data_IF_474263520098
#
_entry.id   IF_474263520098
#
_cell.length_a   1.000
_cell.length_b   1.000
_cell.length_c   1.000
_cell.angle_alpha   90.00
_cell.angle_beta   90.00
_cell.angle_gamma   90.00
#
_symmetry.space_group_name_H-M   'P 1'
#
loop_
_entity.id
_entity.type
_entity.pdbx_description
1 polymer ?
#
# COMPACT_ATOMS: atom_id res chain seq x y z
N UNK A 1 18.06 22.64 -6.52
CA UNK A 1 16.44 22.97 -6.04
C UNK A 1 15.34 21.98 -6.54
N UNK A 2 14.41 21.46 -6.39
CA UNK A 2 13.45 20.36 -6.52
C UNK A 2 12.85 20.34 -7.70
N UNK A 3 12.86 21.44 -8.52
CA UNK A 3 12.26 21.82 -10.10
C UNK A 3 13.69 21.45 -11.14
N UNK A 4 14.56 20.79 -10.48
CA UNK A 4 15.71 20.70 -11.71
C UNK A 4 15.59 19.24 -11.99
N UNK A 5 15.73 19.00 -13.42
CA UNK A 5 16.18 17.39 -13.75
C UNK A 5 16.96 16.94 -12.91
N UNK A 6 18.14 17.29 -13.01
CA UNK A 6 19.15 16.45 -12.15
C UNK A 6 18.88 15.61 -10.89
N UNK A 7 17.48 16.22 -10.24
CA UNK A 7 16.95 15.40 -8.91
C UNK A 7 15.66 14.50 -9.35
N UNK A 8 15.49 14.15 -10.38
CA UNK A 8 14.46 13.30 -10.97
C UNK A 8 14.66 12.54 -10.10
N UNK A 9 13.14 11.69 -8.94
CA UNK A 9 13.30 10.45 -8.59
C UNK A 9 13.89 11.36 -7.10
N UNK A 10 14.61 12.01 -6.69
CA UNK A 10 14.73 12.61 -5.49
C UNK A 10 14.40 12.93 -4.38
N UNK A 11 14.01 12.55 -2.97
CA UNK A 11 12.96 12.76 -1.99
C UNK A 11 13.25 14.45 -2.03
N UNK A 12 12.08 14.84 -1.84
CA UNK A 12 11.64 16.40 -0.95
C UNK A 12 11.72 16.72 -0.03
N UNK A 13 12.29 15.55 1.06
CA UNK A 13 12.53 15.64 2.36
C UNK A 13 13.60 14.84 2.67
N UNK A 14 14.30 15.03 3.82
CA UNK A 14 15.29 14.34 4.50
C UNK A 14 15.13 13.49 5.18
N UNK A 15 14.24 12.26 5.07
CA UNK A 15 13.86 11.02 5.47
C UNK A 15 13.86 9.87 5.00
N UNK A 16 15.06 8.58 5.65
CA UNK A 16 14.40 7.64 5.34
C UNK A 16 13.11 7.26 4.65
N UNK A 17 12.02 7.50 4.99
CA UNK A 17 10.79 7.27 5.15
C UNK A 17 10.11 8.10 3.64
N UNK A 18 10.70 8.83 3.26
CA UNK A 18 10.27 10.06 2.74
C UNK A 18 9.70 9.18 0.95
N UNK A 19 8.38 9.63 0.78
CA UNK A 19 7.21 9.18 -0.22
C UNK A 19 7.16 9.95 -1.45
N UNK A 20 7.51 11.20 -1.05
CA UNK A 20 7.52 12.36 -2.10
C UNK A 20 8.66 13.08 -2.78
N UNK A 21 8.57 12.71 -3.92
CA UNK A 21 10.12 13.08 -4.88
C UNK A 21 9.58 13.97 -6.29
N UNK A 22 10.97 14.42 -6.21
CA UNK A 22 10.87 15.49 -7.40
C UNK A 22 10.38 14.92 -8.95
N UNK A 23 9.90 15.62 -9.56
CA UNK A 23 9.41 15.27 -10.64
C UNK A 23 9.28 16.63 -11.39
N UNK A 24 10.27 17.32 -11.95
CA UNK A 24 10.33 18.69 -12.19
C UNK A 24 10.13 18.74 -13.68
N UNK A 25 10.04 18.13 -14.27
CA UNK A 25 9.11 18.19 -15.50
C UNK A 25 8.09 17.39 -16.20
N UNK A 26 6.99 17.77 -16.91
CA UNK A 26 6.09 17.03 -17.53
C UNK A 26 6.34 15.75 -17.73
N UNK A 27 7.25 15.79 -18.65
CA UNK A 27 7.98 14.23 -19.61
C UNK A 27 8.30 13.49 -17.47
N UNK A 28 8.93 14.46 -16.68
CA UNK A 28 9.29 13.25 -15.75
C UNK A 28 7.91 12.35 -14.95
N UNK A 29 6.49 13.51 -14.81
CA UNK A 29 5.32 12.69 -14.43
C UNK A 29 4.58 11.83 -15.49
N UNK A 30 4.48 11.92 -16.82
CA UNK A 30 4.86 10.98 -17.67
C UNK A 30 5.12 10.06 -17.36
N UNK A 31 6.60 10.15 -17.45
CA UNK A 31 7.48 8.72 -17.25
C UNK A 31 7.04 8.03 -16.52
N UNK A 32 7.25 8.91 -14.60
CA UNK A 32 6.83 7.92 -13.93
C UNK A 32 5.53 7.45 -13.79
N UNK A 33 4.21 8.14 -14.31
CA UNK A 33 3.07 7.20 -14.70
C UNK A 33 2.91 5.85 -15.47
N UNK A 34 3.58 5.90 -16.89
CA UNK A 34 3.80 4.84 -17.55
C UNK A 34 4.79 4.05 -17.37
N UNK A 35 5.64 4.12 -16.18
CA UNK A 35 6.50 3.33 -15.56
C UNK A 35 7.90 3.34 -16.56
N UNK A 36 8.22 4.44 -16.98
CA UNK A 36 8.93 4.28 -18.04
C UNK A 36 10.42 4.11 -17.23
N UNK A 37 11.18 3.25 -17.73
CA UNK A 37 12.57 2.54 -16.70
C UNK A 37 13.84 4.05 -16.75
N UNK A 38 13.65 5.07 -17.64
CA UNK A 38 14.77 5.89 -17.60
C UNK A 38 14.19 7.08 -16.55
N UNK A 39 12.90 7.49 -16.29
CA UNK A 39 12.48 7.86 -14.89
C UNK A 39 12.50 7.22 -13.78
N UNK A 40 11.99 5.90 -13.77
CA UNK A 40 11.46 4.98 -12.60
C UNK A 40 12.99 4.65 -12.29
N UNK A 41 13.50 4.01 -12.63
CA UNK A 41 15.60 3.91 -12.55
C UNK A 41 16.07 4.56 -11.94
N UNK A 42 15.36 6.30 -11.52
CA UNK A 42 16.59 7.19 -10.86
C UNK A 42 15.05 7.02 -9.71
N UNK A 43 14.25 6.88 -9.45
CA UNK A 43 13.58 6.80 -8.35
C UNK A 43 13.73 6.85 -6.86
N UNK A 44 14.78 7.32 -6.07
CA UNK A 44 14.78 6.69 -4.83
C UNK A 44 13.88 6.58 -3.34
N UNK A 45 12.86 7.46 -4.26
CA UNK A 45 11.28 7.04 -3.31
C UNK A 45 10.49 7.01 -4.14
N UNK A 46 9.09 7.28 -3.63
CA UNK A 46 8.26 7.43 -4.95
C UNK A 46 6.43 6.94 -3.64
N UNK A 47 5.73 7.56 -4.51
CA UNK A 47 4.37 7.39 -3.92
C UNK A 47 3.45 5.93 -3.51
N UNK A 48 3.86 5.25 -2.24
CA UNK A 48 4.19 3.96 -2.03
C UNK A 48 2.69 2.68 -2.69
N UNK A 49 1.86 3.43 -3.25
CA UNK A 49 0.71 2.58 -3.83
C UNK A 49 1.12 2.13 -5.11
N UNK A 50 1.80 2.94 -5.96
CA UNK A 50 2.60 3.43 -7.21
C UNK A 50 3.82 2.37 -7.22
N UNK A 51 4.77 3.19 -6.56
CA UNK A 51 6.14 2.66 -6.03
C UNK A 51 6.88 1.82 -4.86
N UNK A 52 7.00 0.91 -4.23
CA UNK A 52 7.48 -0.24 -3.90
C UNK A 52 8.93 0.46 -3.13
N UNK A 53 8.23 1.56 -1.94
CA UNK A 53 9.50 2.11 -1.55
C UNK A 53 10.53 1.30 -0.73
N UNK A 54 11.74 1.91 -1.25
CA UNK A 54 13.06 0.90 -1.03
C UNK A 54 12.99 0.17 0.17
N UNK A 55 12.82 0.36 1.38
CA UNK A 55 12.76 -0.21 2.59
C UNK A 55 11.86 -1.59 2.10
N UNK A 56 10.85 -1.22 1.94
CA UNK A 56 9.68 -1.90 1.90
C UNK A 56 10.21 -3.49 0.76
N UNK A 57 10.84 -2.86 -0.72
CA UNK A 57 11.42 -3.67 -1.35
C UNK A 57 12.50 -4.51 -1.24
N UNK A 58 13.13 -4.07 -0.06
CA UNK A 58 14.54 -4.56 0.84
C UNK A 58 13.75 -5.49 1.94
N UNK A 59 12.80 -5.44 2.27
CA UNK A 59 12.23 -6.33 2.75
C UNK A 59 11.54 -7.00 2.41
N UNK A 60 10.50 -7.24 1.35
CA UNK A 60 10.17 -8.40 0.43
C UNK A 60 11.33 -8.98 -0.09
N UNK A 61 12.45 -8.30 -0.25
CA UNK A 61 13.67 -9.53 -1.03
C UNK A 61 14.28 -10.22 -0.27
N UNK A 62 14.55 -10.12 0.89
CA UNK A 62 15.12 -10.57 2.01
C UNK A 62 13.83 -12.29 2.04
N UNK A 63 12.55 -11.41 2.65
CA UNK A 63 11.20 -12.23 2.89
C UNK A 63 11.28 -13.51 1.83
N UNK A 64 11.42 -12.95 0.72
CA UNK A 64 11.07 -14.10 -1.20
C UNK A 64 12.33 -14.41 -0.76
N UNK A 65 13.35 -14.33 -0.64
CA UNK A 65 14.96 -15.35 -0.59
C UNK A 65 14.90 -16.27 0.82
N UNK A 66 13.95 -16.35 1.70
CA UNK A 66 14.18 -16.69 3.08
C UNK A 66 12.93 -17.86 2.55
N UNK A 67 11.70 -17.56 2.03
CA UNK A 67 10.57 -17.81 2.48
C UNK A 67 9.73 -18.55 1.07
N UNK A 68 10.34 -17.95 -0.34
CA UNK A 68 9.01 -18.36 -1.13
C UNK A 68 9.90 -19.20 -2.30
N UNK A 69 9.29 -20.39 -2.73
CA UNK A 69 9.70 -21.53 -3.24
C UNK A 69 9.69 -20.70 -5.12
N UNK A 70 10.43 -21.86 -6.13
CA UNK A 70 10.95 -21.72 -7.14
C UNK A 70 9.49 -21.36 -8.11
N UNK A 71 9.50 -19.90 -8.57
CA UNK A 71 8.12 -19.00 -9.04
C UNK A 71 6.89 -18.99 -8.35
N UNK A 72 8.06 -18.32 -6.89
CA UNK A 72 6.79 -17.81 -6.01
C UNK A 72 7.63 -16.87 -5.99
N UNK A 73 6.64 -15.25 -5.53
CA UNK A 73 6.75 -13.88 -5.06
C UNK A 73 6.19 -13.57 -4.06
N UNK A 74 6.68 -12.80 -3.42
CA UNK A 74 5.66 -12.57 -1.69
C UNK A 74 5.57 -11.02 -1.86
N UNK A 75 4.04 -10.51 -1.71
CA UNK A 75 3.37 -9.04 -1.19
C UNK A 75 3.37 -8.97 0.44
N UNK A 76 3.60 -7.67 0.62
CA UNK A 76 3.10 -7.71 2.13
C UNK A 76 2.48 -6.45 2.38
N UNK A 77 1.26 -6.79 3.16
CA UNK A 77 -0.03 -6.02 3.44
C UNK A 77 0.04 -5.39 4.84
N UNK A 78 -0.93 -4.25 5.09
CA UNK A 78 -0.97 -3.83 6.60
C UNK A 78 -1.15 -4.85 7.19
N UNK A 79 -2.35 -5.33 7.52
CA UNK A 79 -2.41 -6.56 8.47
C UNK A 79 -2.70 -7.87 7.77
N UNK A 80 -3.00 -8.82 8.79
CA UNK A 80 -3.32 -10.43 8.63
C UNK A 80 -4.52 -10.75 7.71
N UNK A 81 -5.38 -9.45 8.18
CA UNK A 81 -6.92 -9.54 7.36
C UNK A 81 -6.67 -8.85 6.02
N UNK A 82 -6.20 -7.98 5.90
CA UNK A 82 -5.60 -7.17 4.47
C UNK A 82 -4.91 -8.60 3.87
N UNK A 83 -4.28 -9.80 4.24
CA UNK A 83 -3.12 -10.58 3.51
C UNK A 83 -4.60 -11.48 3.14
N UNK A 84 -5.21 -11.69 4.07
CA UNK A 84 -6.59 -13.24 3.73
C UNK A 84 -7.66 -12.48 2.84
N UNK A 85 -7.74 -11.07 2.43
CA UNK A 85 -8.50 -10.60 1.72
C UNK A 85 -8.08 -10.57 0.04
N UNK A 86 -6.36 -9.94 -0.05
CA UNK A 86 -5.94 -10.26 -0.86
C UNK A 86 -5.80 -11.31 -1.75
N UNK A 87 -5.36 -12.50 -0.52
CA UNK A 87 -5.85 -13.98 -1.10
C UNK A 87 -7.23 -14.67 -2.19
N UNK A 88 -8.34 -13.88 -1.28
CA UNK A 88 -9.32 -14.26 -2.10
C UNK A 88 -9.23 -13.14 -3.17
N UNK A 89 -9.21 -12.09 -3.07
CA UNK A 89 -9.38 -11.42 -4.31
C UNK A 89 -8.11 -12.46 -5.58
N UNK A 90 -7.18 -12.62 -5.12
CA UNK A 90 -6.22 -13.14 -6.38
C UNK A 90 -7.37 -14.73 -6.97
N UNK A 91 -7.56 -15.30 -5.92
CA UNK A 91 -8.54 -16.35 -6.43
C UNK A 91 -9.66 -16.14 -7.11
N UNK A 92 -10.23 -15.23 -6.62
CA UNK A 92 -11.62 -14.54 -7.60
C UNK A 92 -11.13 -14.26 -8.81
N UNK A 93 -9.80 -13.31 -9.16
CA UNK A 93 -9.68 -12.95 -10.81
C UNK A 93 -8.99 -14.00 -11.58
N UNK A 94 -8.27 -14.75 -10.71
CA UNK A 94 -7.02 -15.61 -11.76
C UNK A 94 -7.43 -17.26 -11.51
N UNK A 95 -8.56 -17.33 -10.98
CA UNK A 95 -8.22 -18.74 -9.60
C UNK A 95 -6.80 -18.96 -9.27
N UNK A 96 -5.95 -18.69 -9.10
CA UNK A 96 -4.95 -18.76 -8.29
C UNK A 96 -4.93 -18.36 -7.16
N UNK A 97 -4.24 -19.74 -6.04
CA UNK A 97 -4.53 -19.81 -4.55
C UNK A 97 -3.09 -19.11 -4.44
N UNK A 98 -2.64 -18.29 -3.74
CA UNK A 98 -1.49 -17.56 -2.73
C UNK A 98 -2.10 -18.49 -0.90
N UNK A 99 -0.89 -18.01 -0.52
CA UNK A 99 -0.98 -18.41 0.74
C UNK A 99 -0.30 -17.46 1.73
N UNK A 100 -1.21 -17.13 3.59
CA UNK A 100 -0.40 -16.70 4.38
C UNK A 100 0.96 -17.64 4.78
N UNK A 101 1.91 -16.64 4.98
CA UNK A 101 2.97 -16.76 5.82
C UNK A 101 2.53 -17.34 7.22
N UNK A 102 2.96 -18.26 8.37
CA UNK A 102 2.13 -18.83 9.83
C UNK A 102 3.38 -17.87 10.38
N UNK A 103 4.44 -18.04 10.20
CA UNK A 103 5.73 -16.48 11.14
C UNK A 103 5.72 -15.69 10.78
N UNK A 104 4.93 -15.10 9.23
CA UNK A 104 4.98 -13.63 9.09
C UNK A 104 3.72 -13.50 7.99
N UNK A 105 2.64 -13.20 9.34
CA UNK A 105 1.45 -12.66 9.27
C UNK A 105 0.86 -11.67 8.13
N UNK A 106 1.63 -10.97 7.99
CA UNK A 106 1.73 -9.73 7.11
C UNK A 106 2.51 -9.97 5.40
N UNK A 107 2.74 -11.27 5.51
CA UNK A 107 3.25 -11.67 4.40
C UNK A 107 2.10 -12.98 3.23
N UNK A 108 1.98 -12.66 1.96
CA UNK A 108 1.30 -13.32 1.57
C UNK A 108 2.38 -13.85 0.02
N UNK A 109 2.35 -15.24 0.28
CA UNK A 109 3.16 -15.84 -1.15
C UNK A 109 2.11 -16.20 -2.02
N UNK A 110 2.41 -16.15 -3.26
CA UNK A 110 1.87 -15.93 -4.61
C UNK A 110 2.64 -17.00 -5.83
N UNK A 111 2.09 -18.00 -6.57
CA UNK A 111 2.77 -18.04 -7.58
C UNK A 111 3.41 -16.95 -8.60
N UNK A 112 3.85 -16.89 -9.28
CA UNK A 112 4.81 -15.60 -10.08
C UNK A 112 3.40 -15.28 -11.13
N UNK A 113 2.61 -16.14 -11.47
CA UNK A 113 1.09 -16.07 -12.38
C UNK A 113 0.30 -15.09 -11.54
N UNK A 114 -0.09 -14.98 -10.27
CA UNK A 114 -1.05 -14.61 -9.77
C UNK A 114 -0.09 -13.01 -9.21
N UNK A 115 1.00 -13.04 -8.98
CA UNK A 115 1.32 -11.51 -8.77
C UNK A 115 1.04 -9.91 -9.08
N UNK A 116 0.98 -10.38 -10.36
CA UNK A 116 0.00 -9.34 -10.68
C UNK A 116 -1.34 -8.68 -10.14
N UNK A 117 -1.95 -9.79 -9.97
CA UNK A 117 -3.35 -9.37 -8.85
C UNK A 117 -2.97 -9.08 -7.58
N UNK A 118 -2.20 -9.52 -7.14
CA UNK A 118 -1.59 -9.42 -5.95
C UNK A 118 -0.98 -7.78 -5.92
N UNK A 119 -0.45 -7.55 -6.70
CA UNK A 119 -0.16 -5.96 -6.74
C UNK A 119 -0.57 -5.12 -7.07
N UNK A 120 -2.23 -5.70 -7.94
CA UNK A 120 -3.26 -4.60 -8.48
C UNK A 120 -4.28 -4.86 -7.01
N UNK A 121 -4.59 -5.85 -5.96
CA UNK A 121 -5.33 -5.30 -5.12
C UNK A 121 -4.38 -4.34 -3.87
N UNK A 122 -2.98 -4.38 -4.02
CA UNK A 122 -2.39 -3.93 -2.94
C UNK A 122 -2.39 -1.94 -3.28
N UNK A 123 -2.22 -2.05 -4.27
CA UNK A 123 -1.86 -0.53 -5.13
C UNK A 123 -3.69 0.12 -4.91
N UNK A 124 -4.72 -0.53 -5.12
CA UNK A 124 -6.18 -0.10 -5.55
C UNK A 124 -6.88 0.23 -4.11
N UNK A 125 -6.78 -1.46 -3.30
CA UNK A 125 -7.17 -1.03 -1.53
C UNK A 125 -6.78 0.05 -1.22
N UNK A 126 -5.23 0.10 -0.76
CA UNK A 126 -4.32 0.96 -0.35
C UNK A 126 -3.95 0.27 0.83
N UNK A 127 -4.68 -1.14 1.80
CA UNK A 127 -4.06 -1.79 2.09
C UNK A 127 -2.59 -2.34 2.30
N UNK A 128 -1.37 -1.38 2.34
CA UNK A 128 -0.04 -1.68 2.25
C UNK A 128 0.69 -1.56 3.09
N UNK A 129 1.85 -2.79 3.39
CA UNK A 129 2.67 -2.39 4.37
C UNK A 129 3.30 -0.82 4.33
N UNK A 130 3.31 -0.34 5.71
CA UNK A 130 4.50 1.06 5.56
C UNK A 130 5.78 0.87 5.30
N UNK A 131 6.26 1.82 5.37
CA UNK A 131 8.04 1.66 4.99
C UNK A 131 8.58 1.35 6.53
N UNK A 132 7.62 2.32 7.33
CA UNK A 132 8.12 2.67 9.01
C UNK A 132 8.06 1.10 9.58
N UNK A 133 6.78 0.42 9.31
CA UNK A 133 6.78 -1.03 9.76
C UNK A 133 7.80 -1.95 9.01
N UNK A 134 7.94 -2.17 7.48
CA UNK A 134 8.90 -2.87 6.98
C UNK A 134 10.27 -2.26 7.50
N UNK A 135 10.71 -1.27 8.15
CA UNK A 135 11.74 -1.23 9.17
C UNK A 135 12.04 -2.10 10.21
N UNK A 136 10.63 -1.86 11.15
CA UNK A 136 10.77 -2.38 12.24
C UNK A 136 10.75 -3.96 12.12
N UNK A 137 10.36 -4.44 10.93
CA UNK A 137 10.02 -5.91 10.89
C UNK A 137 11.57 -6.23 10.22
N UNK A 138 12.62 -5.53 9.81
CA UNK A 138 14.11 -6.19 9.08
C UNK A 138 14.94 -5.91 10.39
N UNK A 139 14.46 -5.21 11.32
CA UNK A 139 15.39 -5.21 12.49
C UNK A 139 14.81 -5.83 13.98
N UNK A 140 13.74 -6.90 13.87
CA UNK A 140 13.03 -7.19 14.77
C UNK A 140 12.21 -6.67 15.57
N UNK A 141 12.26 -4.75 15.62
CA UNK A 141 11.52 -4.11 16.77
C UNK A 141 10.09 -4.58 16.42
N UNK A 142 9.53 -4.56 18.14
CA UNK A 142 8.02 -4.90 18.67
C UNK A 142 7.43 -3.52 18.13
N UNK A 143 6.41 -3.33 17.02
CA UNK A 143 5.68 -1.91 16.79
C UNK A 143 4.29 -2.08 18.06
N UNK A 144 4.96 -0.55 18.66
CA UNK A 144 3.83 -0.92 20.15
C UNK A 144 2.15 -0.10 19.45
N UNK A 145 1.53 -0.64 20.23
CA UNK A 145 0.02 -0.85 20.13
C UNK A 145 -0.32 0.91 20.81
N UNK A 146 0.09 1.33 21.86
CA UNK A 146 0.29 2.16 22.93
C UNK A 146 0.45 3.77 21.86
N UNK A 147 1.22 3.84 21.10
CA UNK A 147 1.56 4.61 20.54
C UNK A 147 0.30 4.93 19.16
N UNK A 148 -0.39 3.95 18.62
CA UNK A 148 -1.28 4.05 17.79
C UNK A 148 -2.96 4.75 18.81
N UNK A 149 -3.21 4.35 20.14
CA UNK A 149 -3.70 5.13 20.90
C UNK A 149 -3.87 6.52 20.84
N UNK A 150 -2.74 7.03 21.43
CA UNK A 150 -2.33 8.26 21.72
C UNK A 150 -2.55 9.01 20.21
N UNK A 151 -2.34 8.56 19.08
CA UNK A 151 -2.29 9.28 17.70
C UNK A 151 -4.01 9.60 17.73
N UNK A 152 -4.93 7.82 18.05
CA UNK A 152 -6.16 8.20 17.73
C UNK A 152 -6.76 8.99 18.61
N UNK A 153 -6.59 9.41 19.71
CA UNK A 153 -7.15 10.22 20.58
C UNK A 153 -6.58 11.67 20.39
N UNK A 154 -5.56 12.10 19.90
CA UNK A 154 -4.97 13.14 19.16
C UNK A 154 -5.90 14.43 17.86
N UNK A 155 -6.22 12.99 17.10
CA UNK A 155 -6.91 13.29 16.10
C UNK A 155 -8.23 13.47 16.35
N UNK A 156 -8.63 13.05 17.75
CA UNK A 156 -9.88 12.97 17.56
C UNK A 156 -10.08 14.40 18.29
N UNK A 157 -9.30 15.01 19.13
CA UNK A 157 -9.48 15.91 19.66
C UNK A 157 -9.26 17.12 18.75
N UNK A 158 -8.36 17.13 17.72
CA UNK A 158 -8.54 17.96 16.52
C UNK A 158 -9.77 17.80 15.86
N UNK A 159 -10.17 17.08 15.50
CA UNK A 159 -11.51 16.89 14.44
C UNK A 159 -12.70 17.10 15.53
N UNK A 160 -12.94 17.10 17.02
CA UNK A 160 -13.79 17.56 17.29
C UNK A 160 -14.65 16.52 17.52
N UNK A 161 -14.45 15.16 17.98
CA UNK A 161 -15.15 13.97 17.76
C UNK A 161 -15.42 12.91 18.79
N UNK A 162 -15.53 12.54 19.26
CA UNK A 162 -15.05 11.24 20.47
C UNK A 162 -14.35 10.25 20.02
N UNK A 163 -13.17 9.84 20.35
CA UNK A 163 -11.88 8.88 20.16
C UNK A 163 -12.53 7.39 19.54
N UNK A 164 -13.62 6.84 19.98
CA UNK A 164 -14.70 5.78 19.55
C UNK A 164 -14.92 6.09 17.74
N UNK A 165 -14.82 7.25 17.72
CA UNK A 165 -15.32 7.79 16.26
C UNK A 165 -14.51 8.31 15.00
N UNK A 166 -12.93 7.96 15.51
CA UNK A 166 -11.67 8.55 15.13
C UNK A 166 -11.33 6.79 14.74
N UNK A 167 -11.16 7.10 13.38
CA UNK A 167 -10.48 5.44 12.98
C UNK A 167 -8.90 6.00 12.04
N UNK A 168 -8.61 5.12 12.41
CA UNK A 168 -6.91 5.57 11.48
C UNK A 168 -6.53 4.66 10.95
N UNK A 169 -6.54 4.78 9.79
CA UNK A 169 -5.65 3.71 8.65
C UNK A 169 -4.32 4.53 7.95
N UNK A 170 -3.79 3.11 7.22
CA UNK A 170 -2.63 3.05 6.83
C UNK A 170 -2.09 4.34 5.63
N UNK A 171 -3.13 4.18 4.63
CA UNK A 171 -3.55 5.18 4.14
C UNK A 171 -5.20 5.68 3.41
N UNK A 172 -5.28 7.07 2.73
CA UNK A 172 -6.57 7.17 2.23
C UNK A 172 -7.53 6.23 1.52
N UNK A 173 -6.99 5.59 1.07
CA UNK A 173 -7.26 4.67 0.10
C UNK A 173 -7.65 3.36 1.02
N UNK A 174 -6.85 3.11 1.73
CA UNK A 174 -7.77 1.89 2.79
C UNK A 174 -8.40 2.44 3.74
N UNK A 175 -8.75 3.85 4.12
CA UNK A 175 -10.04 4.71 4.84
C UNK A 175 -11.30 4.17 3.77
N UNK A 176 -11.11 4.89 2.48
CA UNK A 176 -12.25 4.70 1.42
C UNK A 176 -12.54 3.41 1.08
N UNK A 177 -11.48 2.32 1.31
CA UNK A 177 -11.81 0.85 0.89
C UNK A 177 -12.81 -0.01 1.89
N UNK A 178 -12.15 0.33 3.33
CA UNK A 178 -13.36 0.01 4.16
C UNK A 178 -14.21 0.67 4.28
N UNK A 179 -14.65 1.65 4.40
CA UNK A 179 -16.06 2.60 4.44
C UNK A 179 -16.64 1.75 3.06
N UNK A 180 -16.23 1.76 1.87
CA UNK A 180 -17.09 0.84 0.90
C UNK A 180 -17.65 -0.86 1.04
N UNK A 181 -16.53 -1.17 2.22
CA UNK A 181 -16.98 -2.43 2.32
C UNK A 181 -18.16 -2.54 3.37
N UNK A 182 -17.64 -1.61 4.58
CA UNK A 182 -18.62 -1.73 5.56
C UNK A 182 -19.80 -1.13 4.86
N UNK A 183 -20.17 -0.49 3.92
CA UNK A 183 -21.13 0.05 4.04
C UNK A 183 -21.85 -1.09 2.52
N UNK A 184 -20.69 -2.01 1.69
CA UNK A 184 -21.63 -3.22 1.00
C UNK A 184 -21.68 -4.26 1.43
N UNK A 185 -21.46 -4.41 3.01
CA UNK A 185 -21.71 -5.67 4.14
C UNK A 185 -23.05 -5.70 3.96
N UNK A 186 -23.30 -4.13 4.98
CA UNK A 186 -24.44 -4.18 5.31
C UNK A 186 -25.63 -4.01 4.65
N UNK A 187 -25.47 -3.50 3.34
CA UNK A 187 -26.31 -3.29 2.57
C UNK A 187 -25.76 -4.28 1.13
N UNK A 188 -26.06 -5.60 0.81
CA UNK A 188 -25.76 -5.58 -0.33
C UNK A 188 -26.74 -6.27 -1.58
N UNK A 189 -26.13 -5.44 -2.43
CA UNK A 189 -26.49 -5.50 -3.86
C UNK A 189 -27.03 -3.67 -4.08
N UNK A 190 -27.01 -3.05 -3.30
CA UNK A 190 -27.09 -1.60 -3.12
C UNK A 190 -25.94 -1.09 -4.24
N UNK A 191 -26.84 -0.53 -5.62
CA UNK A 191 -25.64 0.73 -6.34
C UNK A 191 -25.27 1.84 -5.88
N UNK A 192 -24.16 2.21 -6.24
CA UNK A 192 -23.46 3.50 -5.67
C UNK A 192 -23.49 4.09 -7.08
N UNK A 193 -23.95 5.76 -6.91
CA UNK A 193 -23.84 6.91 -7.64
C UNK A 193 -22.36 7.18 -7.11
N UNK A 194 -21.67 7.99 -8.08
CA UNK A 194 -20.47 8.72 -8.10
C UNK A 194 -20.77 9.95 -8.56
N UNK A 195 -20.57 11.24 -8.06
CA UNK A 195 -20.63 12.53 -8.45
C UNK A 195 -19.64 12.99 -8.83
N UNK A 196 -19.30 14.27 -9.36
CA UNK A 196 -18.27 14.50 -9.86
C UNK A 196 -17.39 13.90 -10.16
N UNK A 197 -16.07 14.59 -10.51
CA UNK A 197 -14.67 13.88 -10.24
C UNK A 197 -14.25 13.21 -9.17
N UNK A 198 -14.83 11.71 -9.12
CA UNK A 198 -13.73 10.92 -7.66
C UNK A 198 -12.82 10.66 -8.40
N UNK A 199 -11.71 10.34 -7.50
CA UNK A 199 -10.37 10.08 -7.60
C UNK A 199 -10.42 8.52 -8.44
N UNK A 200 -9.43 7.86 -9.15
CA UNK A 200 -9.82 6.85 -10.14
C UNK A 200 -10.13 5.61 -9.54
N UNK A 201 -8.66 5.75 -8.29
CA UNK A 201 -8.66 4.19 -7.74
C UNK A 201 -9.93 4.02 -6.90
N UNK A 202 -10.73 5.43 -6.62
CA UNK A 202 -12.20 4.99 -5.36
C UNK A 202 -13.40 4.67 -6.31
N UNK A 203 -13.16 4.81 -7.91
CA UNK A 203 -13.30 4.20 -8.79
C UNK A 203 -13.57 2.18 -8.42
N UNK A 204 -11.96 2.18 -8.59
CA UNK A 204 -11.55 0.58 -9.01
C UNK A 204 -12.00 -0.19 -7.66
N UNK A 205 -11.74 0.82 -6.42
CA UNK A 205 -12.72 -0.56 -5.64
C UNK A 205 -14.03 -0.88 -5.10
N UNK A 206 -14.61 -0.40 -6.63
CA UNK A 206 -16.22 -0.38 -6.30
C UNK A 206 -16.27 -1.31 -7.77
N UNK A 207 -15.48 -2.01 -8.44
CA UNK A 207 -15.82 -2.91 -9.86
C UNK A 207 -15.24 -4.34 -8.84
#
# INVERSE_FOLDING_TARGET
>A
PAWQEVYVGFPLTDSPNACVVSLPTWNSVIGYEEDDPEVVGKMRSGYPRFFIHPITAHYLKEMEARIAGDQERIMAYSSPEAVQRAAEYIVRHTGIRGHACSDQPLLLVVPEAGYTAARDYWRHTGEIISSRQADDLLQDRCIGSEEREGHRESMAELLGVETRDAFLFESGMAAIFTLFRVVTERRPGLKTLQLCFPYVDALKVQE
#
